data_IF_089587064479
#
_entry.id   IF_089587064479
#
_cell.length_a   1.000
_cell.length_b   1.000
_cell.length_c   1.000
_cell.angle_alpha   90.00
_cell.angle_beta   90.00
_cell.angle_gamma   90.00
#
_symmetry.space_group_name_H-M   'P 1'
#
loop_
_entity.id
_entity.type
_entity.pdbx_description
1 polymer ?
#
# COMPACT_ATOMS: atom_id res chain seq x y z
N UNK A 1 9.06 -3.01 21.82
CA UNK A 1 8.05 -4.44 21.28
C UNK A 1 8.25 -4.87 19.93
N UNK A 2 8.33 -5.75 19.37
CA UNK A 2 8.66 -6.14 17.96
C UNK A 2 7.64 -6.00 17.18
N UNK A 3 7.02 -5.60 16.32
CA UNK A 3 5.89 -5.41 15.81
C UNK A 3 5.75 -7.04 14.70
N UNK A 4 4.85 -8.11 14.96
CA UNK A 4 4.54 -9.07 13.79
C UNK A 4 3.49 -8.80 12.67
N UNK A 5 4.40 -8.45 11.39
CA UNK A 5 3.76 -8.24 10.39
C UNK A 5 2.77 -9.36 9.47
N UNK A 6 1.55 -9.67 9.31
CA UNK A 6 1.18 -10.68 8.43
C UNK A 6 0.30 -9.97 7.06
N UNK A 7 1.29 -10.45 5.55
CA UNK A 7 0.52 -10.32 5.07
C UNK A 7 -0.82 -11.33 4.15
N UNK A 8 -1.58 -10.53 3.87
CA UNK A 8 -2.99 -11.08 2.80
C UNK A 8 -2.50 -11.02 1.64
N UNK A 9 -2.11 -11.95 0.91
CA UNK A 9 -2.43 -11.70 -0.36
C UNK A 9 -0.73 -12.30 -1.22
N UNK A 10 -0.45 -12.39 -2.16
CA UNK A 10 0.38 -13.47 -3.01
C UNK A 10 0.81 -12.86 -4.08
N UNK A 11 -0.32 -11.60 -4.54
CA UNK A 11 -0.03 -10.76 -5.95
C UNK A 11 1.79 -10.10 -6.03
N UNK A 12 2.17 -9.47 -6.84
CA UNK A 12 3.31 -8.10 -7.00
C UNK A 12 3.38 -7.69 -5.82
N UNK A 13 2.48 -6.99 -6.37
CA UNK A 13 2.60 -6.12 -4.28
C UNK A 13 2.75 -6.64 -3.11
N UNK A 14 1.95 -7.49 -2.68
CA UNK A 14 2.15 -7.88 -1.67
C UNK A 14 3.33 -8.91 -1.57
N UNK A 15 4.15 -9.41 -2.65
CA UNK A 15 5.44 -10.17 -2.53
C UNK A 15 6.80 -8.87 -2.63
N UNK A 16 6.24 -8.07 -3.10
CA UNK A 16 7.36 -6.43 -2.84
C UNK A 16 6.97 -6.11 -1.43
N UNK A 17 6.17 -5.88 -0.37
CA UNK A 17 6.02 -5.72 0.71
C UNK A 17 6.73 -6.83 1.55
N UNK A 18 6.73 -8.14 1.11
CA UNK A 18 7.32 -8.94 2.13
C UNK A 18 8.97 -9.53 1.96
N UNK A 19 9.19 -8.69 0.72
CA UNK A 19 11.07 -8.71 0.16
C UNK A 19 11.42 -7.66 1.02
N UNK A 20 10.71 -6.04 1.08
CA UNK A 20 10.99 -4.98 2.26
C UNK A 20 11.41 -5.55 3.14
N UNK A 21 10.19 -6.28 4.19
CA UNK A 21 10.21 -6.44 5.60
C UNK A 21 11.61 -7.47 5.49
N UNK A 22 11.79 -8.25 4.71
CA UNK A 22 12.86 -9.34 5.12
C UNK A 22 14.13 -8.86 4.62
N UNK A 23 13.84 -8.08 3.82
CA UNK A 23 15.24 -7.40 3.24
C UNK A 23 15.76 -6.09 4.77
N UNK A 24 14.87 -5.85 5.64
CA UNK A 24 14.97 -5.54 6.92
C UNK A 24 15.27 -6.36 7.81
N UNK A 25 15.64 -7.99 7.77
CA UNK A 25 15.32 -8.68 8.42
C UNK A 25 14.50 -8.74 9.52
N UNK A 26 13.19 -8.40 9.57
CA UNK A 26 12.13 -8.79 10.09
C UNK A 26 10.91 -10.18 9.52
N UNK A 27 10.36 -10.47 10.48
CA UNK A 27 9.99 -11.70 10.19
C UNK A 27 8.67 -11.69 9.79
N UNK A 28 8.26 -12.32 8.53
CA UNK A 28 6.77 -12.29 8.13
C UNK A 28 5.94 -13.29 8.41
N UNK A 29 4.79 -13.09 8.44
CA UNK A 29 3.75 -14.06 8.45
C UNK A 29 2.86 -13.88 7.70
N UNK A 30 3.03 -14.50 5.98
CA UNK A 30 2.40 -14.38 4.86
C UNK A 30 1.29 -15.62 4.85
N UNK A 31 0.04 -14.99 4.16
CA UNK A 31 -1.09 -15.50 3.95
C UNK A 31 -0.86 -15.83 2.52
N UNK A 32 -0.69 -17.19 1.93
CA UNK A 32 -1.26 -17.15 0.44
C UNK A 32 -2.02 -18.45 0.11
N UNK A 33 -3.31 -18.32 -1.13
CA UNK A 33 -3.78 -19.08 -0.96
C UNK A 33 -3.81 -20.88 -1.21
N UNK A 34 -2.64 -20.62 -2.42
CA UNK A 34 -2.60 -21.82 -3.18
C UNK A 34 -1.03 -22.52 -2.04
N UNK A 35 -1.42 -23.71 -1.35
CA UNK A 35 -0.49 -24.66 -0.89
C UNK A 35 1.10 -24.81 -1.51
N UNK A 36 0.73 -25.27 -2.61
CA UNK A 36 1.42 -25.18 -3.92
C UNK A 36 2.59 -24.28 -4.67
N UNK A 37 2.18 -22.72 -4.03
CA UNK A 37 3.01 -21.81 -3.83
C UNK A 37 3.68 -21.69 -3.10
N UNK A 38 3.17 -22.27 -1.79
CA UNK A 38 3.97 -21.85 -0.18
C UNK A 38 5.03 -22.97 -0.71
N UNK A 39 4.35 -24.40 -0.73
CA UNK A 39 5.85 -24.83 -0.94
C UNK A 39 6.98 -25.10 -1.82
N UNK A 40 6.58 -24.10 -3.24
CA UNK A 40 7.76 -23.67 -4.17
C UNK A 40 8.69 -22.40 -3.65
N UNK A 41 8.20 -21.60 -2.60
CA UNK A 41 8.54 -20.61 -1.88
C UNK A 41 9.62 -21.10 -1.14
N UNK A 42 9.25 -22.26 -0.59
CA UNK A 42 10.13 -23.24 0.30
C UNK A 42 11.24 -23.24 -0.22
N UNK A 43 11.00 -24.24 -1.59
CA UNK A 43 11.99 -24.73 -1.76
C UNK A 43 13.11 -23.98 -2.74
N UNK A 44 12.34 -22.75 -3.14
CA UNK A 44 12.94 -22.30 -4.52
C UNK A 44 13.22 -20.46 -3.99
N UNK A 45 12.83 -20.45 -2.81
CA UNK A 45 12.82 -18.82 -2.31
C UNK A 45 12.40 -17.80 -2.83
N UNK A 46 11.85 -17.86 -3.74
CA UNK A 46 11.03 -16.99 -4.94
C UNK A 46 8.97 -17.32 -4.97
N UNK A 47 8.83 -16.38 -5.35
CA UNK A 47 7.28 -16.33 -5.34
C UNK A 47 7.38 -16.76 -6.80
N UNK A 48 6.33 -18.15 -7.70
CA UNK A 48 6.93 -18.44 -9.03
C UNK A 48 6.22 -17.87 -9.83
N UNK A 49 4.84 -16.81 -9.31
CA UNK A 49 4.25 -16.33 -10.31
C UNK A 49 4.26 -14.79 -10.61
N UNK A 50 4.98 -14.30 -9.08
CA UNK A 50 4.78 -12.85 -9.01
C UNK A 50 6.40 -12.20 -8.45
N UNK A 51 7.42 -11.37 -9.29
CA UNK A 51 8.51 -11.25 -8.99
C UNK A 51 9.60 -12.06 -8.47
N UNK A 52 9.48 -13.23 -9.89
CA UNK A 52 10.47 -14.07 -9.84
C UNK A 52 11.92 -13.57 -9.35
N UNK A 53 12.48 -13.36 -9.97
CA UNK A 53 13.65 -12.29 -9.28
C UNK A 53 13.93 -12.00 -7.96
N UNK A 54 13.05 -11.54 -7.13
CA UNK A 54 13.21 -10.90 -5.42
C UNK A 54 13.40 -12.53 -5.02
N UNK A 55 14.17 -12.87 -4.34
CA UNK A 55 14.97 -13.64 -3.42
C UNK A 55 14.37 -13.62 -2.06
N UNK A 56 14.00 -14.76 -1.32
CA UNK A 56 14.30 -14.46 -0.04
C UNK A 56 14.35 -15.25 1.05
N UNK A 57 15.25 -14.87 2.06
CA UNK A 57 15.47 -15.69 3.17
C UNK A 57 14.11 -16.37 3.77
N UNK A 58 13.99 -17.65 3.59
CA UNK A 58 12.35 -18.71 3.86
C UNK A 58 12.71 -18.57 5.62
N UNK A 59 13.53 -18.92 6.07
CA UNK A 59 14.22 -18.75 7.78
C UNK A 59 13.18 -17.33 8.41
N UNK A 60 12.52 -16.07 7.99
CA UNK A 60 12.30 -15.35 8.05
C UNK A 60 10.49 -15.68 7.94
N UNK A 61 10.19 -15.97 7.05
CA UNK A 61 8.83 -16.50 6.55
C UNK A 61 8.12 -17.82 7.16
N UNK A 62 6.60 -17.56 7.92
CA UNK A 62 6.12 -18.50 8.27
C UNK A 62 5.02 -18.10 7.33
N UNK A 63 4.82 -19.26 6.42
CA UNK A 63 3.72 -19.11 5.41
C UNK A 63 2.68 -20.44 5.95
N UNK A 64 1.10 -19.68 5.63
CA UNK A 64 0.31 -20.43 5.97
C UNK A 64 -1.35 -19.91 4.71
N UNK A 65 -1.93 -21.13 4.19
CA UNK A 65 -2.96 -20.83 3.81
C UNK A 65 -4.54 -20.50 4.42
N UNK A 66 -3.73 -20.57 5.98
CA UNK A 66 -5.18 -19.96 6.83
C UNK A 66 -4.85 -18.51 7.02
N UNK A 67 -5.77 -18.07 6.54
CA UNK A 67 -5.77 -16.53 6.81
C UNK A 67 -6.57 -16.35 8.19
N UNK A 68 -6.78 -16.90 9.33
CA UNK A 68 -7.31 -16.82 10.32
C UNK A 68 -5.64 -17.18 11.30
N UNK A 69 -5.05 -17.88 11.04
CA UNK A 69 -4.04 -18.12 10.99
C UNK A 69 -3.24 -16.81 11.54
N UNK A 70 -2.86 -16.76 10.53
CA UNK A 70 -1.97 -15.10 9.98
C UNK A 70 -2.31 -14.29 10.82
N UNK A 71 -3.86 -14.07 10.62
CA UNK A 71 -4.47 -12.70 11.41
C UNK A 71 -3.79 -12.96 13.01
N UNK A 72 -4.21 -14.45 13.24
CA UNK A 72 -3.93 -14.09 15.06
C UNK A 72 -2.48 -13.88 15.28
N UNK A 73 -1.41 -14.15 14.84
CA UNK A 73 -0.17 -13.96 14.98
C UNK A 73 0.47 -13.01 14.51
N UNK A 74 -0.35 -12.03 14.47
CA UNK A 74 -0.05 -10.91 13.78
C UNK A 74 -0.26 -9.60 14.59
N UNK A 75 0.24 -8.35 14.72
CA UNK A 75 0.15 -7.56 15.32
C UNK A 75 -0.56 -6.14 14.11
N UNK A 76 0.18 -6.63 12.80
CA UNK A 76 -0.21 -5.55 11.99
C UNK A 76 -0.40 -6.23 10.93
N UNK A 77 -1.89 -6.32 10.38
CA UNK A 77 -2.21 -7.09 9.26
C UNK A 77 -2.41 -6.28 7.95
N UNK A 78 -1.55 -6.52 7.02
CA UNK A 78 -1.02 -5.84 5.76
C UNK A 78 -2.66 -6.51 4.76
N UNK A 79 -3.10 -5.77 4.11
CA UNK A 79 -3.98 -6.33 3.14
C UNK A 79 -3.48 -5.92 1.67
N UNK A 80 -3.34 -6.63 1.15
CA UNK A 80 -2.44 -6.80 -0.44
C UNK A 80 -3.06 -7.36 -1.42
N UNK A 81 -4.17 -7.56 -1.29
CA UNK A 81 -5.31 -8.43 -2.70
C UNK A 81 -5.75 -7.08 -3.17
N UNK A 82 -6.47 -7.64 -4.42
CA UNK A 82 -6.87 -6.47 -5.14
C UNK A 82 -8.44 -5.92 -4.46
N UNK A 83 -9.15 -5.32 -4.15
CA UNK A 83 -9.91 -4.75 -3.89
C UNK A 83 -11.26 -5.44 -3.74
N UNK A 84 -11.41 -6.37 -5.29
CA UNK A 84 -12.80 -6.50 -5.65
C UNK A 84 -12.45 -8.13 -4.85
N UNK A 85 -11.47 -8.71 -4.52
CA UNK A 85 -11.48 -9.82 -3.25
C UNK A 85 -11.62 -9.56 -2.26
N UNK A 86 -11.41 -8.23 -1.65
CA UNK A 86 -11.64 -8.36 -0.13
C UNK A 86 -12.48 -8.72 0.33
N UNK A 87 -13.77 -8.73 -0.01
CA UNK A 87 -15.18 -9.41 0.39
C UNK A 87 -15.27 -10.94 0.24
N UNK A 88 -14.38 -11.46 -0.02
CA UNK A 88 -14.48 -12.94 -0.30
C UNK A 88 -13.05 -13.25 0.82
N UNK A 89 -11.69 -12.40 0.78
CA UNK A 89 -11.25 -13.22 2.04
C UNK A 89 -11.64 -13.07 3.42
N UNK A 90 -12.15 -11.67 3.36
CA UNK A 90 -12.44 -11.18 4.68
C UNK A 90 -13.88 -11.87 5.13
N UNK A 91 -14.74 -12.68 4.76
CA UNK A 91 -15.99 -13.70 4.91
C UNK A 91 -15.79 -14.84 5.55
N UNK A 92 -13.62 -15.28 5.29
CA UNK A 92 -13.40 -16.33 6.22
C UNK A 92 -12.47 -15.98 7.40
N UNK A 93 -12.69 -14.86 7.97
CA UNK A 93 -12.43 -14.01 9.08
C UNK A 93 -13.80 -13.44 10.05
N UNK A 94 -13.57 -14.41 11.38
CA UNK A 94 -14.34 -13.76 12.68
C UNK A 94 -13.92 -12.21 12.99
N UNK A 95 -15.41 -10.96 12.70
CA UNK A 95 -15.28 -9.91 13.28
C UNK A 95 -14.49 -9.59 13.97
N UNK A 96 -14.24 -10.73 15.64
CA UNK A 96 -13.86 -10.21 16.93
C UNK A 96 -11.84 -10.72 16.35
N UNK A 97 -11.59 -10.76 15.64
CA UNK A 97 -9.54 -11.35 15.04
C UNK A 97 -9.49 -10.17 14.74
N UNK A 98 -10.20 -9.09 14.05
CA UNK A 98 -9.79 -7.76 13.40
C UNK A 98 -9.89 -6.42 14.40
N UNK A 99 -10.56 -6.64 15.67
CA UNK A 99 -11.03 -5.29 16.56
C UNK A 99 -9.89 -4.80 17.03
N UNK A 100 -8.73 -5.72 17.58
CA UNK A 100 -7.94 -5.00 18.18
C UNK A 100 -6.65 -5.16 17.71
N UNK A 101 -6.57 -5.39 16.09
CA UNK A 101 -5.35 -5.42 15.07
C UNK A 101 -5.25 -3.97 14.91
N UNK A 102 -3.71 -3.94 14.24
CA UNK A 102 -3.77 -2.64 13.45
C UNK A 102 -3.30 -2.67 11.82
N UNK A 103 -4.49 -2.40 11.09
CA UNK A 103 -4.58 -2.63 9.46
C UNK A 103 -4.19 -2.24 8.66
N UNK A 104 -2.88 -2.57 8.40
CA UNK A 104 -2.14 -1.53 6.86
C UNK A 104 -2.80 -1.98 5.38
N UNK A 105 -3.49 -0.76 5.02
CA UNK A 105 -3.88 -1.07 3.94
C UNK A 105 -2.99 -1.06 2.32
N UNK A 106 -2.57 -1.73 2.00
CA UNK A 106 -2.07 -1.94 0.82
C UNK A 106 -3.13 -1.52 -0.52
N UNK A 107 -4.08 -1.57 -0.69
CA UNK A 107 -5.35 -1.44 -1.85
C UNK A 107 -5.16 -0.13 -2.34
N UNK A 108 -5.41 -0.18 -3.74
CA UNK A 108 -5.60 0.67 -4.07
C UNK A 108 -7.14 0.29 -5.04
N UNK A 109 -8.02 1.18 -4.69
CA UNK A 109 -9.72 0.84 -5.36
C UNK A 109 -11.07 1.02 -4.18
N UNK A 110 -11.67 1.28 -4.48
CA UNK A 110 -12.93 1.18 -3.41
C UNK A 110 -13.55 0.04 -3.55
N UNK A 111 -14.47 -0.74 -2.76
CA UNK A 111 -14.78 -1.86 -2.60
C UNK A 111 -15.86 -2.15 -3.40
N UNK A 112 -16.32 -3.15 -4.13
CA UNK A 112 -16.77 -3.10 -5.32
C UNK A 112 -18.76 -3.72 -4.43
N UNK A 113 -19.59 -3.23 -4.50
CA UNK A 113 -20.84 -3.77 -4.35
C UNK A 113 -21.16 -2.35 -3.68
N UNK A 114 -21.10 -2.15 -2.51
CA UNK A 114 -20.79 -1.01 -1.51
C UNK A 114 -20.44 0.35 -1.54
N UNK A 115 -19.87 0.12 -2.59
CA UNK A 115 -18.52 1.55 -3.73
C UNK A 115 -17.93 2.12 -2.20
N UNK A 116 -17.71 1.56 -1.55
CA UNK A 116 -16.65 2.47 -0.10
C UNK A 116 -15.02 2.15 0.14
N UNK A 117 -14.63 3.32 0.86
CA UNK A 117 -13.27 2.99 1.09
C UNK A 117 -13.36 1.37 1.82
N UNK A 118 -11.88 1.19 1.65
CA UNK A 118 -11.63 -0.09 2.75
C UNK A 118 -11.87 0.08 4.09
N UNK A 119 -11.10 1.27 4.83
CA UNK A 119 -11.68 1.64 5.93
C UNK A 119 -12.92 1.83 6.56
N UNK A 120 -14.25 2.36 5.29
CA UNK A 120 -15.27 1.90 5.86
C UNK A 120 -15.91 0.77 5.94
N UNK A 121 -15.48 -0.08 5.41
CA UNK A 121 -15.98 -1.54 4.83
C UNK A 121 -15.58 -2.01 6.36
N UNK A 122 -14.66 -1.95 6.76
CA UNK A 122 -14.03 -2.82 7.72
C UNK A 122 -14.74 -2.37 9.27
N UNK A 123 -15.06 -0.75 8.81
CA UNK A 123 -15.53 -0.10 10.27
C UNK A 123 -17.34 -1.07 10.45
N UNK A 124 -17.42 -0.84 9.20
CA UNK A 124 -18.95 -1.45 9.21
C UNK A 124 -19.16 -2.67 9.72
N UNK A 125 -18.24 -3.70 9.35
CA UNK A 125 -18.18 -5.29 9.43
C UNK A 125 -17.36 -5.72 10.64
N UNK A 126 -16.34 -4.81 10.55
CA UNK A 126 -15.60 -5.89 11.38
C UNK A 126 -14.86 -4.65 13.13
N UNK A 127 -15.77 -3.63 12.78
CA UNK A 127 -15.78 -2.79 14.10
C UNK A 127 -14.34 -2.29 13.89
N UNK A 128 -13.60 -2.49 12.76
CA UNK A 128 -12.38 -1.66 13.10
C UNK A 128 -12.38 -0.23 12.73
N UNK A 129 -11.97 0.74 13.94
CA UNK A 129 -11.27 2.23 14.42
C UNK A 129 -10.65 2.40 13.53
N UNK A 130 -10.73 3.90 13.26
CA UNK A 130 -9.71 4.66 12.07
C UNK A 130 -9.03 4.73 13.02
N UNK A 131 -8.19 4.92 14.02
CA UNK A 131 -7.14 4.96 15.19
C UNK A 131 -6.32 3.51 15.03
N UNK A 132 -7.07 2.62 14.40
CA UNK A 132 -6.31 1.28 13.77
C UNK A 132 -6.08 0.83 12.56
N UNK A 133 -6.30 2.13 11.64
CA UNK A 133 -6.22 1.94 10.17
C UNK A 133 -5.33 2.75 9.86
N UNK A 134 -4.35 1.88 8.60
CA UNK A 134 -3.83 2.34 8.05
C UNK A 134 -3.23 2.55 6.63
N UNK A 135 -2.87 3.37 5.83
CA UNK A 135 -2.70 3.20 4.23
C UNK A 135 -1.37 3.56 4.34
N UNK A 136 -0.51 2.19 3.06
CA UNK A 136 0.31 2.44 2.28
C UNK A 136 0.40 2.84 0.59
N UNK A 137 0.81 4.09 0.41
CA UNK A 137 0.02 4.20 -1.04
C UNK A 137 1.55 4.80 -1.30
N UNK A 138 1.30 4.83 -3.09
CA UNK A 138 2.89 5.28 -3.69
C UNK A 138 2.93 5.17 -5.06
N UNK A 139 3.51 6.17 -5.49
CA UNK A 139 4.19 5.88 -6.98
C UNK A 139 5.08 4.74 -7.06
N UNK A 140 4.91 3.88 -6.60
CA UNK A 140 5.72 2.68 -6.84
C UNK A 140 5.39 1.39 -7.48
N UNK A 141 6.27 1.12 -8.37
CA UNK A 141 5.89 -0.12 -9.16
C UNK A 141 6.41 -1.19 -8.65
N UNK A 142 6.28 -2.94 -8.51
CA UNK A 142 6.35 -3.68 -7.87
C UNK A 142 7.83 -4.57 -8.01
N UNK A 143 8.19 -4.23 -9.82
CA UNK A 143 8.88 -4.55 -10.18
C UNK A 143 10.03 -4.27 -9.86
N UNK A 144 9.97 -2.29 -10.11
CA UNK A 144 10.98 -1.44 -9.71
C UNK A 144 11.46 -2.16 -8.09
N UNK A 145 10.57 -1.65 -7.10
CA UNK A 145 10.62 -2.24 -5.68
C UNK A 145 11.29 -3.84 -5.63
N UNK A 146 11.01 -4.69 -6.69
CA UNK A 146 12.00 -5.90 -6.51
C UNK A 146 12.99 -6.22 -7.41
N UNK A 147 13.66 -5.04 -8.16
CA UNK A 147 14.95 -4.74 -8.68
C UNK A 147 15.76 -3.78 -7.78
N UNK A 148 15.03 -3.02 -6.31
CA UNK A 148 16.03 -2.36 -5.74
C UNK A 148 16.22 -1.17 -6.06
N UNK A 149 15.20 -0.27 -6.85
CA UNK A 149 15.33 0.70 -7.67
C UNK A 149 14.37 1.98 -6.29
N UNK A 150 15.76 2.93 -6.23
CA UNK A 150 14.83 3.87 -5.44
C UNK A 150 13.24 4.46 -5.61
N UNK A 151 12.69 4.36 -4.43
CA UNK A 151 11.05 4.30 -4.32
C UNK A 151 10.93 5.16 -3.00
N UNK A 152 9.76 5.85 -3.32
CA UNK A 152 8.93 6.64 -2.16
C UNK A 152 7.79 5.75 -1.92
N UNK A 153 7.35 5.68 -0.59
CA UNK A 153 6.26 4.90 -0.15
C UNK A 153 5.32 5.79 1.30
N UNK A 154 4.21 6.21 0.93
CA UNK A 154 3.41 7.51 1.98
C UNK A 154 2.86 6.35 2.59
N UNK A 155 2.97 6.71 4.02
CA UNK A 155 2.02 6.20 5.14
C UNK A 155 1.53 7.04 5.52
N UNK A 156 0.35 6.82 6.15
CA UNK A 156 -1.28 7.47 6.31
C UNK A 156 -1.81 7.26 7.83
N UNK A 157 -1.79 7.42 8.16
CA UNK A 157 -2.42 6.90 9.76
C UNK A 157 -2.96 8.39 10.67
N UNK A 158 -4.04 8.55 11.53
CA UNK A 158 -4.40 9.18 12.37
C UNK A 158 -3.37 9.40 13.45
N UNK A 159 -2.58 8.47 14.01
CA UNK A 159 -1.61 8.82 14.92
C UNK A 159 -0.08 8.68 14.31
N UNK A 160 0.44 9.87 14.23
CA UNK A 160 1.50 10.02 13.58
C UNK A 160 2.48 9.01 13.76
N UNK A 161 2.79 8.93 15.58
CA UNK A 161 3.65 8.49 15.75
C UNK A 161 3.73 7.19 15.24
N UNK A 162 2.75 6.19 15.63
CA UNK A 162 2.72 4.95 15.13
C UNK A 162 2.33 4.36 14.21
N UNK A 163 2.35 5.21 13.10
CA UNK A 163 2.59 5.30 11.63
C UNK A 163 4.31 5.67 11.43
N UNK A 164 4.40 6.11 12.18
CA UNK A 164 5.92 6.14 11.71
C UNK A 164 6.96 5.13 12.44
N UNK A 165 6.40 4.91 13.46
CA UNK A 165 6.92 3.24 13.97
C UNK A 165 6.93 1.72 12.66
N UNK A 166 5.45 2.10 12.43
CA UNK A 166 5.09 1.00 10.98
C UNK A 166 6.22 1.20 9.85
N UNK A 167 6.09 2.69 9.57
CA UNK A 167 6.63 2.99 8.19
C UNK A 167 8.22 2.57 8.40
N UNK A 168 8.78 2.69 9.52
CA UNK A 168 10.53 2.04 9.64
C UNK A 168 10.59 0.85 9.16
N UNK A 169 9.62 -0.08 9.68
CA UNK A 169 9.77 -1.53 9.46
C UNK A 169 9.92 -1.80 7.58
N UNK A 170 9.25 -0.67 6.55
CA UNK A 170 9.74 -1.12 5.53
C UNK A 170 10.36 -0.24 4.63
N UNK A 171 11.54 0.51 5.96
CA UNK A 171 12.52 1.62 5.24
C UNK A 171 13.63 0.84 5.12
N UNK A 172 14.25 0.79 3.67
CA UNK A 172 15.61 0.17 3.22
C UNK A 172 16.67 0.78 2.61
N UNK A 173 17.67 0.61 2.27
CA UNK A 173 18.67 1.96 1.36
C UNK A 173 17.94 1.87 0.11
N UNK A 174 16.85 1.21 -0.32
CA UNK A 174 15.73 1.45 -1.73
C UNK A 174 14.71 2.32 -1.36
N UNK A 175 14.32 1.98 -0.44
CA UNK A 175 12.63 2.46 0.22
C UNK A 175 12.73 3.46 1.06
N UNK A 176 12.53 5.02 0.49
CA UNK A 176 12.20 6.22 1.11
C UNK A 176 10.74 5.71 1.87
N UNK A 177 10.63 6.44 2.70
CA UNK A 177 9.29 6.33 3.64
C UNK A 177 8.77 7.78 3.82
N UNK A 178 7.48 8.51 3.71
CA UNK A 178 6.85 9.82 3.88
C UNK A 178 5.63 9.19 4.94
N UNK A 179 6.10 9.70 5.93
CA UNK A 179 4.16 9.75 7.11
C UNK A 179 3.26 11.25 6.46
N UNK A 180 2.38 10.60 6.59
CA UNK A 180 1.19 12.10 6.73
C UNK A 180 0.35 11.24 7.51
N UNK A 181 -1.29 12.18 7.90
CA UNK A 181 -2.10 11.96 8.72
C UNK A 181 -3.19 12.15 7.68
N UNK A 182 -3.82 12.39 6.45
CA UNK A 182 -4.70 12.33 5.61
C UNK A 182 -4.94 10.70 5.03
N UNK A 183 -5.38 10.16 5.28
CA UNK A 183 -5.98 8.67 5.47
C UNK A 183 -6.90 8.53 4.37
N UNK A 184 -8.01 9.46 4.04
CA UNK A 184 -8.59 9.62 3.39
C UNK A 184 -8.06 10.05 1.78
N UNK A 185 -7.83 11.16 1.70
CA UNK A 185 -7.06 11.78 0.89
C UNK A 185 -6.34 11.43 -0.20
N UNK A 186 -5.18 10.29 0.56
CA UNK A 186 -4.17 9.32 -0.27
C UNK A 186 -4.95 7.99 -0.75
N UNK A 187 -6.33 7.34 -0.10
CA UNK A 187 -6.30 6.56 -0.44
C UNK A 187 -7.75 6.93 -2.03
N UNK A 188 -8.42 8.32 -1.94
CA UNK A 188 -9.20 9.01 -3.14
C UNK A 188 -7.96 9.36 -3.97
N UNK A 189 -7.29 10.03 -3.74
CA UNK A 189 -6.00 9.77 -5.10
C UNK A 189 -5.84 8.79 -5.59
N UNK A 190 -5.06 8.06 -4.85
CA UNK A 190 -4.96 6.66 -5.64
C UNK A 190 -5.57 5.44 -6.11
N UNK A 191 -7.07 5.80 -5.93
CA UNK A 191 -8.09 5.65 -7.02
C UNK A 191 -8.39 6.23 -8.12
N UNK A 192 -8.32 8.01 -8.21
CA UNK A 192 -8.33 9.05 -9.14
C UNK A 192 -7.10 8.43 -10.02
N UNK A 193 -5.77 8.76 -9.80
CA UNK A 193 -4.78 8.48 -10.31
C UNK A 193 -4.90 7.67 -11.45
N UNK A 194 -5.78 6.20 -10.75
CA UNK A 194 -5.84 5.15 -11.72
C UNK A 194 -7.17 5.45 -13.03
N UNK A 195 -7.44 6.66 -13.29
CA UNK A 195 -8.67 7.09 -14.06
C UNK A 195 -7.77 7.85 -15.05
N UNK A 196 -7.07 8.73 -14.30
CA UNK A 196 -6.17 9.70 -15.47
C UNK A 196 -5.08 9.32 -15.74
N UNK A 197 -4.89 8.19 -15.23
CA UNK A 197 -3.63 7.31 -16.06
C UNK A 197 -4.13 6.46 -17.20
N UNK A 198 -5.76 6.15 -16.67
CA UNK A 198 -6.25 5.26 -18.33
C UNK A 198 -6.23 6.74 -19.36
N UNK A 199 -6.85 7.35 -18.72
CA UNK A 199 -6.91 8.64 -19.94
C UNK A 199 -5.65 8.93 -20.22
N UNK A 200 -4.69 9.10 -19.87
CA UNK A 200 -3.25 9.00 -20.53
C UNK A 200 -2.83 8.57 -21.58
N UNK A 201 -3.13 7.12 -21.14
CA UNK A 201 -2.70 5.38 -22.14
C UNK A 201 -3.79 6.25 -23.19
N UNK A 202 -5.30 6.16 -22.97
CA UNK A 202 -5.53 6.74 -24.41
C UNK A 202 -5.40 7.96 -25.26
N UNK A 203 -4.66 8.62 -24.74
CA UNK A 203 -4.51 9.87 -25.48
C UNK A 203 -3.28 9.90 -26.35
N UNK A 204 -2.05 8.70 -25.53
CA UNK A 204 -1.44 8.44 -26.10
C UNK A 204 -1.06 7.46 -26.81
N UNK A 205 -2.40 6.54 -26.73
CA UNK A 205 -2.67 5.40 -27.80
C UNK A 205 -3.12 6.53 -29.06
N UNK A 206 -3.48 7.18 -29.12
CA UNK A 206 -4.37 8.37 -30.46
C UNK A 206 -3.08 9.43 -30.35
N UNK A 207 -2.09 9.47 -30.34
CA UNK A 207 -1.19 10.40 -31.01
C UNK A 207 -1.38 11.67 -30.47
N UNK A 208 -2.02 11.74 -29.20
CA UNK A 208 -2.22 13.40 -29.29
C UNK A 208 -0.74 14.16 -28.62
N UNK A 209 -0.05 13.56 -28.40
CA UNK A 209 1.67 13.84 -28.15
C UNK A 209 2.06 14.83 -26.66
N UNK A 210 3.00 15.35 -27.00
CA UNK A 210 3.92 15.16 -24.91
C UNK A 210 2.99 17.07 -24.80
N UNK A 211 2.36 17.80 -25.26
CA UNK A 211 1.79 19.02 -25.28
C UNK A 211 0.57 18.92 -24.36
N UNK A 212 -0.72 17.76 -25.33
CA UNK A 212 -1.81 17.34 -24.62
C UNK A 212 -1.47 16.32 -23.73
N UNK A 213 -0.56 15.80 -23.31
CA UNK A 213 -0.51 14.71 -21.87
C UNK A 213 0.20 15.87 -20.85
N UNK A 214 0.92 17.02 -21.11
CA UNK A 214 1.26 18.27 -20.02
C UNK A 214 0.00 18.93 -19.18
N UNK A 215 -1.16 19.24 -20.02
CA UNK A 215 -2.17 19.85 -19.84
C UNK A 215 -3.27 18.64 -19.41
N UNK A 216 -3.29 17.54 -19.67
CA UNK A 216 -4.11 16.58 -19.55
C UNK A 216 -3.44 16.22 -17.38
N UNK A 217 -2.09 16.27 -17.80
CA UNK A 217 -1.73 15.71 -16.23
C UNK A 217 -1.94 17.03 -15.14
N UNK A 218 -1.80 18.45 -15.77
CA UNK A 218 -1.71 19.44 -14.62
C UNK A 218 -3.37 19.54 -14.44
N UNK A 219 -4.41 19.25 -15.39
CA UNK A 219 -5.44 19.44 -15.08
C UNK A 219 -6.46 18.58 -14.59
N UNK A 220 -5.25 17.19 -14.49
CA UNK A 220 -5.81 15.95 -13.95
C UNK A 220 -5.58 15.95 -12.13
N UNK A 221 -4.69 16.76 -12.26
CA UNK A 221 -4.20 16.78 -10.59
C UNK A 221 -4.83 18.13 -10.05
N UNK A 222 -5.17 19.11 -10.78
CA UNK A 222 -6.43 20.17 -10.42
C UNK A 222 -7.57 19.74 -10.07
N UNK A 223 -8.34 18.95 -10.95
CA UNK A 223 -9.40 18.32 -10.81
C UNK A 223 -9.31 17.35 -9.44
N UNK A 224 -8.94 16.70 -9.17
CA UNK A 224 -8.17 15.55 -7.94
C UNK A 224 -8.33 16.31 -7.20
N UNK A 225 -7.54 17.58 -6.82
CA UNK A 225 -7.75 18.48 -5.44
C UNK A 225 -9.19 18.87 -5.07
N UNK A 226 -9.87 19.30 -6.63
CA UNK A 226 -10.96 19.50 -6.51
C UNK A 226 -12.21 18.61 -6.17
N UNK A 227 -11.48 17.59 -6.36
CA UNK A 227 -12.82 16.57 -5.50
C UNK A 227 -12.08 16.60 -4.16
N UNK A 228 -10.97 15.98 -3.44
CA UNK A 228 -10.50 16.50 -2.40
C UNK A 228 -11.31 17.08 -1.66
N UNK A 229 -11.24 18.58 -1.80
CA UNK A 229 -11.70 19.57 -1.24
C UNK A 229 -13.40 19.32 -1.13
N UNK A 230 -13.79 19.48 -2.31
CA UNK A 230 -15.29 18.77 -2.15
C UNK A 230 -16.40 18.09 -1.27
N UNK A 231 -15.48 16.57 -1.20
CA UNK A 231 -15.18 15.53 -0.41
C UNK A 231 -14.71 15.72 1.39
N UNK A 232 -14.55 17.19 1.51
CA UNK A 232 -14.62 17.30 3.17
C UNK A 232 -12.80 17.32 3.83
N UNK A 233 -11.77 16.96 2.38
CA UNK A 233 -10.58 16.43 2.87
C UNK A 233 -9.85 18.19 3.09
N UNK A 234 -9.34 18.33 4.67
CA UNK A 234 -8.55 19.20 5.25
C UNK A 234 -6.92 18.60 4.01
N UNK A 235 -6.36 18.01 4.14
CA UNK A 235 -4.79 18.25 3.95
C UNK A 235 -4.63 17.50 2.75
N UNK A 236 -4.75 18.11 1.32
CA UNK A 236 -4.23 17.93 0.26
C UNK A 236 -3.29 17.79 0.10
N UNK A 237 -2.62 16.39 -0.16
CA UNK A 237 -0.88 16.74 -0.38
C UNK A 237 -0.70 15.86 -1.80
N UNK A 238 -1.20 16.70 -2.60
CA UNK A 238 -1.08 16.44 -4.30
C UNK A 238 -0.04 17.30 -5.00
N UNK A 239 1.13 16.10 -4.75
CA UNK A 239 2.31 16.53 -5.34
C UNK A 239 3.58 17.56 -4.70
N UNK A 240 3.63 17.40 -3.46
CA UNK A 240 4.52 18.05 -2.62
C UNK A 240 5.39 17.27 -2.28
N UNK A 241 6.74 16.75 -3.12
CA UNK A 241 7.83 16.45 -3.34
C UNK A 241 8.50 17.42 -1.96
N UNK A 242 8.17 17.57 -0.76
CA UNK A 242 9.51 18.00 0.09
C UNK A 242 10.54 17.49 -0.14
N UNK A 243 11.60 18.07 -1.30
CA UNK A 243 12.87 17.93 -1.40
C UNK A 243 13.37 18.61 -0.20
N UNK A 244 13.83 18.04 1.08
CA UNK A 244 14.78 18.27 2.31
C UNK A 244 15.94 18.42 1.21
N UNK A 245 16.94 19.24 0.85
CA UNK A 245 17.73 19.78 0.56
C UNK A 245 19.00 18.86 1.43
N UNK A 246 19.60 17.48 1.10
CA UNK A 246 20.38 17.02 2.12
C UNK A 246 21.48 17.47 2.84
N UNK A 247 21.90 18.76 1.99
CA UNK A 247 23.22 19.36 2.68
C UNK A 247 22.59 20.10 3.65
N UNK A 248 21.52 21.60 3.59
CA UNK A 248 20.94 22.20 4.09
C UNK A 248 20.20 22.58 5.16
N UNK A 249 19.69 21.20 5.08
CA UNK A 249 18.39 20.84 6.18
C UNK A 249 16.76 21.79 6.09
N UNK A 250 17.25 22.94 5.17
CA UNK A 250 16.16 23.67 5.00
C UNK A 250 14.84 23.31 3.73
N UNK A 251 14.10 23.54 4.45
CA UNK A 251 12.87 23.01 3.49
C UNK A 251 12.04 25.07 2.24
N UNK A 252 13.00 23.75 1.31
CA UNK A 252 12.31 25.01 0.14
C UNK A 252 10.95 25.28 -0.21
N UNK A 253 10.52 26.21 0.15
CA UNK A 253 9.22 26.43 -0.46
C UNK A 253 9.01 27.74 -1.39
N UNK A 254 9.60 27.10 -2.72
CA UNK A 254 9.39 27.87 -4.15
C UNK A 254 8.20 26.75 -5.02
N UNK A 255 7.60 27.52 -5.11
CA UNK A 255 6.66 27.11 -5.97
C UNK A 255 7.06 27.33 -7.24
N UNK A 256 6.89 26.68 -8.46
CA UNK A 256 6.92 27.40 -9.83
C UNK A 256 6.16 26.44 -9.79
#
# INVERSE_FOLDING_TARGET
MVLKFGIIGNGSWATALVKMLVDNEHPVIWWIRNQKTIDHIRTRRHNPQYLSSAYFDVSLLAMSNNVNEVIQKSDVVVLAVPSQFIPEVLQQVTPERLQHKKILSAIKGIIPGPDVLLNEYLQQHFDVSLENYFAILGPCHAEEVAAEKLSYLTFSGVDAMTTEIIASYFQTHYINTIINTDILGVQYAAVLKNIYALGAGIAHGLEYGDNFLSVYIANSADEMAGFLRKAGIKHIVVGEHQQTDPVTHRKDTNYA
#
